data_IF_375678263282
#
_entry.id   IF_375678263282
#
_cell.length_a   1.000
_cell.length_b   1.000
_cell.length_c   1.000
_cell.angle_alpha   90.00
_cell.angle_beta   90.00
_cell.angle_gamma   90.00
#
_symmetry.space_group_name_H-M   'P 1'
#
loop_
_entity.id
_entity.type
_entity.pdbx_description
1 polymer ?
#
# COMPACT_ATOMS: atom_id res chain seq x y z
N UNK A 1 14.69 3.76 25.19
CA UNK A 1 15.06 2.80 23.43
C UNK A 1 16.11 3.74 22.93
N UNK A 2 17.45 2.57 22.32
CA UNK A 2 18.01 3.44 21.36
C UNK A 2 16.88 3.65 20.36
N UNK A 3 16.95 4.68 19.52
CA UNK A 3 16.90 5.03 18.35
C UNK A 3 16.86 4.35 17.15
N UNK A 4 16.09 3.55 16.28
CA UNK A 4 16.18 3.14 14.76
C UNK A 4 17.06 3.95 14.50
N UNK A 5 18.56 3.14 13.99
CA UNK A 5 19.11 4.11 12.80
C UNK A 5 18.70 3.55 11.03
N UNK A 6 18.48 4.76 10.32
CA UNK A 6 17.88 4.21 8.76
C UNK A 6 18.65 5.16 8.12
N UNK A 7 19.01 4.50 6.52
CA UNK A 7 18.88 5.22 6.00
C UNK A 7 17.27 5.49 4.79
N UNK A 8 17.15 6.75 4.11
CA UNK A 8 16.35 6.79 2.93
C UNK A 8 17.13 6.83 1.81
N UNK A 9 16.55 5.86 0.52
CA UNK A 9 16.53 5.60 -0.68
C UNK A 9 15.62 5.89 -1.27
N UNK A 10 15.87 7.25 -2.57
CA UNK A 10 14.69 7.46 -3.27
C UNK A 10 14.34 8.96 -2.79
N UNK A 11 14.94 10.37 -3.14
CA UNK A 11 14.08 11.45 -2.74
C UNK A 11 13.31 11.70 -4.11
N UNK A 12 12.55 11.55 -4.43
CA UNK A 12 11.58 12.17 -5.59
C UNK A 12 10.44 12.45 -4.75
N UNK A 13 9.10 12.60 -5.53
CA UNK A 13 7.81 12.66 -4.75
C UNK A 13 7.17 12.30 -4.08
N UNK A 14 7.27 11.02 -3.96
CA UNK A 14 6.78 10.05 -2.70
C UNK A 14 7.31 10.09 -1.77
N UNK A 15 8.81 10.79 -1.19
CA UNK A 15 9.35 10.84 -0.08
C UNK A 15 8.73 11.78 0.79
N UNK A 16 8.16 12.95 0.32
CA UNK A 16 7.50 14.10 1.21
C UNK A 16 6.69 13.72 2.42
N UNK A 17 5.74 12.90 2.35
CA UNK A 17 5.03 12.48 3.39
C UNK A 17 6.02 11.86 4.84
N UNK A 18 7.03 10.50 3.98
CA UNK A 18 7.88 9.75 4.59
C UNK A 18 8.47 11.03 5.11
N UNK A 19 9.67 11.91 4.79
CA UNK A 19 10.45 12.52 5.42
C UNK A 19 9.58 13.60 6.69
N UNK A 20 8.28 14.03 6.39
CA UNK A 20 8.11 14.63 7.12
C UNK A 20 7.95 14.19 8.29
N UNK A 21 7.26 12.73 8.58
CA UNK A 21 6.81 12.11 9.08
C UNK A 21 7.98 11.67 10.46
N UNK A 22 9.67 11.00 9.69
CA UNK A 22 10.50 11.10 10.25
C UNK A 22 11.05 12.39 10.77
N UNK A 23 10.60 13.44 10.64
CA UNK A 23 11.09 14.68 11.43
C UNK A 23 10.18 14.27 12.86
N UNK A 24 8.96 14.36 12.51
CA UNK A 24 8.20 13.78 13.81
C UNK A 24 8.46 12.79 14.72
N UNK A 25 9.54 11.95 14.59
CA UNK A 25 10.02 11.24 14.76
C UNK A 25 11.36 10.88 15.30
N UNK A 26 11.66 12.16 15.12
CA UNK A 26 13.24 12.07 15.57
C UNK A 26 13.75 11.75 16.83
N UNK A 27 12.51 11.46 18.01
CA UNK A 27 13.26 10.91 19.42
C UNK A 27 13.11 9.53 18.83
N UNK A 28 12.70 8.64 18.10
CA UNK A 28 12.65 7.19 17.97
C UNK A 28 13.34 7.10 17.02
N UNK A 29 13.79 7.66 16.12
CA UNK A 29 13.96 7.39 14.37
C UNK A 29 15.34 7.90 13.93
N UNK A 30 16.36 7.70 13.55
CA UNK A 30 17.84 8.75 13.50
C UNK A 30 17.62 8.32 11.78
N UNK A 31 17.81 9.50 11.18
CA UNK A 31 18.43 8.97 9.58
C UNK A 31 19.73 9.38 9.61
N UNK A 32 20.37 8.06 8.97
CA UNK A 32 22.26 8.36 9.02
C UNK A 32 22.29 8.84 7.35
N UNK A 33 21.18 8.54 6.32
CA UNK A 33 21.48 8.81 5.10
C UNK A 33 20.35 9.15 4.33
N UNK A 34 20.44 9.96 3.59
CA UNK A 34 19.58 10.33 2.21
C UNK A 34 20.25 9.90 1.08
N UNK A 35 19.59 9.20 0.10
CA UNK A 35 20.24 9.30 -1.09
C UNK A 35 19.94 9.20 -2.03
N UNK A 36 19.89 9.65 -3.47
CA UNK A 36 19.67 9.87 -4.45
C UNK A 36 20.94 9.89 -5.60
N UNK A 37 20.91 9.36 -6.80
CA UNK A 37 21.96 9.55 -7.84
C UNK A 37 22.41 10.77 -7.93
N UNK A 38 20.63 11.57 -8.14
CA UNK A 38 20.77 13.13 -8.81
C UNK A 38 21.34 13.83 -7.75
N UNK A 39 22.34 14.93 -8.23
CA UNK A 39 22.31 15.66 -7.58
C UNK A 39 21.06 17.09 -6.94
N UNK A 40 20.82 17.28 -8.19
CA UNK A 40 19.88 18.29 -8.23
C UNK A 40 18.56 17.77 -7.21
N UNK A 41 18.15 16.56 -7.01
CA UNK A 41 17.32 15.65 -6.46
C UNK A 41 18.14 15.94 -4.78
N UNK A 42 19.41 15.31 -4.45
CA UNK A 42 19.66 15.86 -3.15
C UNK A 42 19.62 17.23 -2.96
N UNK A 43 20.06 18.14 -3.63
CA UNK A 43 20.20 19.74 -3.12
C UNK A 43 18.40 20.23 -3.01
N UNK A 44 17.43 19.38 -3.57
CA UNK A 44 16.16 20.36 -3.39
C UNK A 44 15.24 19.65 -1.72
N UNK A 45 15.84 17.99 -2.19
CA UNK A 45 15.48 17.47 -0.66
C UNK A 45 16.05 18.16 0.89
N UNK A 46 17.42 18.28 -0.06
CA UNK A 46 18.22 19.15 1.88
C UNK A 46 18.34 20.64 1.98
N UNK A 47 17.71 21.56 1.04
CA UNK A 47 16.99 22.59 1.21
C UNK A 47 15.71 22.34 2.13
N UNK A 48 14.70 21.69 2.09
CA UNK A 48 13.61 21.05 2.84
C UNK A 48 14.14 20.76 4.23
N UNK A 49 15.12 19.82 4.65
CA UNK A 49 14.91 18.06 5.17
C UNK A 49 16.28 18.65 6.22
N UNK A 50 16.73 18.66 7.08
CA UNK A 50 18.08 18.52 7.66
C UNK A 50 18.41 16.91 7.53
N UNK A 51 18.96 15.96 6.66
CA UNK A 51 18.96 15.10 6.61
C UNK A 51 20.46 14.55 6.04
N UNK A 52 21.65 13.71 6.33
CA UNK A 52 22.77 13.71 5.55
C UNK A 52 22.47 13.22 4.95
N UNK A 53 23.07 13.92 3.69
CA UNK A 53 22.93 13.87 2.40
C UNK A 53 24.15 12.64 1.73
N UNK A 54 23.49 11.76 0.47
CA UNK A 54 24.73 10.92 0.08
C UNK A 54 24.40 10.43 -1.32
N UNK A 55 25.41 10.35 -1.78
CA UNK A 55 25.27 9.76 -3.64
C UNK A 55 25.47 8.27 -3.65
N UNK A 56 26.11 7.93 -2.95
CA UNK A 56 26.23 6.11 -3.05
C UNK A 56 25.51 5.41 -2.09
N UNK A 57 24.48 4.41 -2.60
CA UNK A 57 24.35 3.60 -2.19
C UNK A 57 25.09 2.16 -1.74
N UNK A 58 26.28 2.07 -1.96
CA UNK A 58 27.36 0.90 -1.55
C UNK A 58 27.66 2.03 -0.20
N UNK A 59 27.60 3.42 -0.25
CA UNK A 59 27.99 3.58 1.27
C UNK A 59 26.68 2.98 2.31
N UNK A 60 25.35 3.17 2.21
CA UNK A 60 24.57 3.07 2.78
C UNK A 60 24.89 1.08 2.91
N UNK A 61 25.04 0.73 2.33
CA UNK A 61 25.30 -1.25 2.41
C UNK A 61 26.21 -1.43 3.36
N UNK A 62 27.46 -0.62 3.32
CA UNK A 62 28.16 -0.55 4.18
C UNK A 62 28.75 -0.24 5.81
N UNK A 63 27.78 0.92 5.96
CA UNK A 63 27.43 1.42 7.30
C UNK A 63 26.89 0.83 8.03
N UNK A 64 27.70 0.03 9.13
CA UNK A 64 27.40 -1.43 10.14
C UNK A 64 26.29 -0.61 10.85
N UNK A 65 26.24 0.94 11.39
CA UNK A 65 25.15 1.50 12.36
C UNK A 65 23.63 1.85 11.41
N UNK A 66 23.75 1.57 9.95
CA UNK A 66 22.16 1.97 9.17
C UNK A 66 21.71 0.37 9.85
N UNK A 67 20.66 0.12 10.70
CA UNK A 67 19.41 -0.84 10.84
C UNK A 67 18.80 -1.43 9.95
N UNK A 68 18.37 -0.53 9.16
CA UNK A 68 17.04 -0.12 7.99
C UNK A 68 17.06 0.48 7.40
N UNK A 69 16.43 0.08 5.62
CA UNK A 69 16.75 1.07 4.60
C UNK A 69 15.37 1.73 4.23
N UNK A 70 14.81 2.73 4.44
CA UNK A 70 13.41 3.03 4.09
C UNK A 70 13.81 3.29 2.23
N UNK A 71 12.64 2.38 1.28
CA UNK A 71 13.43 2.35 -0.14
C UNK A 71 11.55 3.22 -0.77
N UNK A 72 12.05 4.74 -1.19
CA UNK A 72 10.99 5.16 -2.05
C UNK A 72 11.37 5.77 -3.20
N UNK A 73 11.70 4.83 -4.31
CA UNK A 73 12.02 4.91 -5.52
C UNK A 73 11.06 4.44 -6.48
N UNK A 74 11.39 4.16 -7.44
CA UNK A 74 10.43 4.06 -8.57
C UNK A 74 10.02 2.29 -8.37
N UNK A 75 8.93 1.73 -8.64
CA UNK A 75 8.91 0.51 -8.34
C UNK A 75 9.25 -0.40 -8.73
N UNK A 76 10.27 -0.63 -10.26
CA UNK A 76 11.11 -1.13 -10.92
C UNK A 76 12.08 -1.46 -10.71
N UNK A 77 12.45 -0.32 -9.33
CA UNK A 77 13.86 -0.71 -8.57
C UNK A 77 14.07 -1.30 -7.27
N UNK A 78 12.45 -1.55 -6.42
CA UNK A 78 12.25 -2.26 -5.35
C UNK A 78 13.06 -3.42 -5.00
N UNK A 79 13.16 -4.24 -6.17
CA UNK A 79 13.60 -5.94 -5.59
C UNK A 79 15.04 -5.87 -6.07
N UNK A 80 15.35 -5.09 -6.60
CA UNK A 80 16.90 -4.84 -6.69
C UNK A 80 17.58 -4.49 -5.09
N UNK A 81 17.06 -3.30 -5.18
CA UNK A 81 17.59 -2.42 -3.97
C UNK A 81 17.41 -3.13 -2.72
N UNK A 82 16.29 -3.62 -2.50
CA UNK A 82 15.60 -4.42 -1.07
C UNK A 82 16.59 -5.56 -1.14
N UNK A 83 16.61 -6.33 -2.18
CA UNK A 83 17.81 -7.57 -2.19
C UNK A 83 19.06 -7.60 -1.65
N UNK A 84 19.75 -6.19 -2.05
CA UNK A 84 20.93 -5.39 -1.82
C UNK A 84 20.70 -5.40 -0.34
N UNK A 85 19.85 -4.33 0.00
CA UNK A 85 19.57 -4.26 1.47
C UNK A 85 19.28 -5.73 2.51
N UNK A 86 19.08 -6.30 2.07
CA UNK A 86 19.01 -7.42 2.76
C UNK A 86 20.04 -8.91 2.56
N UNK A 87 20.88 -8.83 1.83
CA UNK A 87 22.04 -9.33 1.72
C UNK A 87 22.69 -8.17 2.58
N UNK A 88 22.84 -6.91 2.91
CA UNK A 88 23.79 -6.49 3.84
C UNK A 88 23.32 -6.81 4.79
N UNK A 89 22.19 -7.57 5.48
CA UNK A 89 21.57 -7.50 7.00
C UNK A 89 20.48 -6.63 7.49
N UNK A 90 20.06 -5.87 6.13
CA UNK A 90 19.73 -4.52 6.91
C UNK A 90 17.94 -4.70 6.60
N UNK A 91 17.21 -4.70 7.96
CA UNK A 91 15.51 -4.26 7.68
C UNK A 91 15.26 -3.34 6.69
N UNK A 92 14.28 -3.76 6.12
CA UNK A 92 13.63 -2.79 4.34
C UNK A 92 11.75 -2.45 4.99
N UNK A 93 12.20 -1.09 4.92
CA UNK A 93 10.55 -0.82 4.38
C UNK A 93 10.53 -0.41 2.95
N UNK A 94 9.37 -0.50 2.50
CA UNK A 94 9.45 -0.86 1.36
C UNK A 94 8.05 0.58 1.00
N UNK A 95 8.23 1.15 -0.22
CA UNK A 95 7.13 1.79 -0.50
C UNK A 95 6.45 0.86 -1.50
N UNK A 96 5.35 1.03 -1.90
CA UNK A 96 4.41 0.29 -2.32
C UNK A 96 4.25 0.52 -4.26
N UNK A 97 3.93 -0.14 -5.00
CA UNK A 97 4.21 -1.78 -4.61
C UNK A 97 5.26 -2.40 -4.36
N UNK A 98 5.80 -3.53 -4.10
CA UNK A 98 6.50 -3.97 -3.59
C UNK A 98 7.33 -4.58 -4.54
N UNK A 99 7.01 -4.56 -6.18
CA UNK A 99 7.75 -4.49 -7.61
C UNK A 99 6.87 -4.16 -8.48
N UNK A 100 7.14 -3.96 -9.88
CA UNK A 100 6.11 -3.82 -10.97
C UNK A 100 5.57 -5.15 -11.62
N UNK A 101 6.29 -6.50 -10.47
CA UNK A 101 5.90 -7.93 -11.28
C UNK A 101 5.84 -8.57 -10.04
N UNK A 102 4.87 -9.55 -9.77
CA UNK A 102 4.19 -10.35 -8.71
C UNK A 102 5.79 -11.23 -8.95
N UNK A 103 6.41 -11.60 -9.92
CA UNK A 103 7.65 -12.57 -9.67
C UNK A 103 8.62 -11.97 -8.86
N UNK A 104 8.92 -10.46 -9.26
CA UNK A 104 9.78 -9.93 -8.75
C UNK A 104 9.48 -9.39 -7.12
N UNK A 105 8.36 -9.23 -6.53
CA UNK A 105 7.68 -8.96 -5.34
C UNK A 105 8.04 -10.36 -4.77
N UNK A 106 7.77 -11.74 -5.07
CA UNK A 106 7.85 -12.95 -4.63
C UNK A 106 9.69 -13.29 -4.49
N UNK A 107 10.20 -13.13 -5.06
CA UNK A 107 11.63 -12.94 -4.89
C UNK A 107 12.52 -11.90 -4.01
N UNK A 108 11.46 -11.00 -3.94
CA UNK A 108 12.43 -9.90 -2.62
C UNK A 108 11.55 -10.52 -1.39
N UNK A 109 10.61 -10.66 -1.25
CA UNK A 109 9.78 -11.28 0.06
C UNK A 109 11.03 -12.76 0.40
N UNK A 110 10.91 -13.35 -0.47
CA UNK A 110 11.59 -14.73 -0.19
C UNK A 110 13.19 -14.28 0.19
N UNK A 111 13.57 -13.18 0.05
CA UNK A 111 15.51 -13.09 -0.36
C UNK A 111 15.27 -12.18 1.14
N UNK A 112 14.43 -11.44 1.68
CA UNK A 112 13.94 -10.79 2.69
C UNK A 112 14.19 -11.93 4.07
N UNK A 113 13.33 -13.14 3.73
CA UNK A 113 12.79 -13.81 4.65
C UNK A 113 14.68 -14.78 4.59
N UNK A 114 14.83 -14.89 4.05
CA UNK A 114 16.45 -16.24 3.73
C UNK A 114 17.47 -15.35 4.58
N UNK A 115 17.30 -14.05 4.25
CA UNK A 115 18.53 -13.03 5.14
C UNK A 115 18.14 -12.98 6.53
N UNK A 116 16.92 -13.35 7.20
CA UNK A 116 16.68 -13.06 8.11
C UNK A 116 16.17 -11.87 8.62
N UNK A 117 15.89 -10.93 7.47
CA UNK A 117 15.40 -9.37 7.69
C UNK A 117 13.82 -9.04 7.83
N UNK A 118 13.61 -8.38 8.23
CA UNK A 118 12.12 -7.17 8.26
C UNK A 118 11.92 -6.83 7.33
N UNK A 119 10.83 -7.43 6.23
CA UNK A 119 10.11 -6.17 5.13
C UNK A 119 8.89 -5.79 5.75
N UNK A 120 8.95 -4.43 5.71
CA UNK A 120 7.54 -3.64 6.03
C UNK A 120 7.04 -2.97 4.70
N UNK A 121 6.16 -3.00 4.81
CA UNK A 121 5.38 -2.08 3.52
C UNK A 121 4.28 -0.93 3.68
N UNK A 122 4.78 0.11 2.52
CA UNK A 122 3.57 1.07 3.32
C UNK A 122 2.55 0.90 2.22
N UNK A 123 1.61 0.55 3.30
CA UNK A 123 0.16 0.54 2.37
C UNK A 123 -0.70 0.99 4.09
N UNK A 124 -0.37 2.62 3.97
CA UNK A 124 -0.80 3.26 5.45
C UNK A 124 -2.33 3.49 5.07
N UNK A 125 -3.16 2.87 4.66
CA UNK A 125 -4.57 3.08 5.13
C UNK A 125 -4.67 1.74 5.91
N UNK A 126 -4.08 0.76 5.87
CA UNK A 126 -4.43 0.22 7.60
C UNK A 126 -4.15 1.10 8.86
N UNK A 127 -3.71 2.14 8.63
CA UNK A 127 -3.28 2.86 9.70
C UNK A 127 -3.58 4.09 10.09
N UNK A 128 -5.38 4.28 9.15
CA UNK A 128 -6.10 4.90 9.50
C UNK A 128 -7.07 4.52 11.01
N UNK A 129 -7.55 5.69 11.87
CA UNK A 129 -8.12 5.23 12.98
C UNK A 129 -9.58 4.15 12.99
N UNK A 130 -10.06 4.81 11.94
CA UNK A 130 -11.40 3.78 10.93
C UNK A 130 -11.20 2.47 10.16
N UNK A 131 -9.68 2.15 9.89
CA UNK A 131 -9.15 0.62 9.42
C UNK A 131 -8.91 0.27 11.03
N UNK A 132 -8.33 0.75 12.06
CA UNK A 132 -7.63 -0.39 13.02
C UNK A 132 -9.05 -0.29 13.80
N UNK A 133 -10.29 0.88 14.28
CA UNK A 133 -11.22 -0.12 14.78
C UNK A 133 -12.07 -0.97 14.20
N UNK A 134 -11.87 -0.76 12.93
CA UNK A 134 -12.70 -1.98 11.95
C UNK A 134 -12.07 -3.16 12.32
N UNK A 135 -11.03 -3.30 12.05
CA UNK A 135 -10.04 -4.63 12.28
C UNK A 135 -10.43 -4.80 14.21
N UNK A 136 -10.53 -3.90 14.84
CA UNK A 136 -11.19 -4.10 16.23
C UNK A 136 -11.95 -5.25 16.68
N UNK A 137 -13.38 -4.63 15.80
CA UNK A 137 -14.41 -4.96 16.03
C UNK A 137 -14.87 -6.16 15.40
N UNK A 138 -13.82 -6.09 14.06
CA UNK A 138 -14.13 -8.19 13.44
C UNK A 138 -12.97 -8.92 14.04
N UNK A 139 -11.95 -8.54 15.30
CA UNK A 139 -11.35 -9.72 15.71
C UNK A 139 -12.03 -10.15 17.20
N UNK A 140 -12.74 -8.95 17.71
CA UNK A 140 -13.92 -9.04 18.97
C UNK A 140 -15.23 -10.17 18.17
N UNK A 141 -15.21 -10.32 16.68
CA UNK A 141 -16.25 -10.79 16.29
C UNK A 141 -17.83 -10.11 16.37
N UNK A 142 -17.90 -8.82 16.13
CA UNK A 142 -18.74 -8.50 16.67
C UNK A 142 -19.81 -8.64 15.28
N UNK A 143 -19.17 -8.44 14.53
CA UNK A 143 -20.14 -8.89 13.39
C UNK A 143 -20.40 -10.16 12.71
N UNK A 144 -20.28 -11.08 14.02
CA UNK A 144 -20.47 -12.52 14.02
C UNK A 144 -19.44 -12.92 12.31
N UNK A 145 -20.27 -13.99 11.75
CA UNK A 145 -19.51 -14.46 10.58
C UNK A 145 -19.68 -13.30 9.35
N UNK A 146 -18.73 -13.14 8.93
CA UNK A 146 -18.90 -11.84 7.74
C UNK A 146 -18.82 -12.96 6.50
N UNK A 147 -20.02 -12.50 5.60
CA UNK A 147 -20.77 -13.04 4.51
C UNK A 147 -20.55 -12.56 3.39
N UNK A 148 -20.49 -11.21 3.25
CA UNK A 148 -20.42 -10.60 2.10
C UNK A 148 -19.52 -9.36 2.26
N UNK A 149 -18.99 -8.75 1.49
CA UNK A 149 -17.65 -7.99 1.13
C UNK A 149 -17.88 -7.16 -0.17
N UNK A 150 -18.02 -5.65 -0.13
CA UNK A 150 -18.06 -5.16 -1.22
C UNK A 150 -16.88 -3.97 -1.30
N UNK A 151 -16.13 -3.50 -2.43
CA UNK A 151 -14.98 -3.08 -2.37
C UNK A 151 -15.22 -2.08 -3.51
N UNK A 152 -15.08 -0.77 -3.24
CA UNK A 152 -15.44 0.19 -4.46
C UNK A 152 -14.60 1.89 -4.34
N UNK A 153 -13.36 1.53 -5.46
CA UNK A 153 -12.61 2.55 -5.84
C UNK A 153 -12.90 3.03 -6.84
N UNK A 154 -13.33 4.22 -6.75
CA UNK A 154 -14.24 5.35 -8.13
C UNK A 154 -13.34 6.67 -8.20
N UNK A 155 -12.08 6.58 -8.53
CA UNK A 155 -11.53 7.69 -8.59
C UNK A 155 -11.39 8.70 -10.35
N UNK A 156 -10.70 10.03 -10.09
CA UNK A 156 -10.47 10.38 -11.15
C UNK A 156 -9.12 10.77 -11.44
N UNK A 157 -8.70 10.10 -12.67
CA UNK A 157 -7.11 11.04 -13.28
C UNK A 157 -7.22 11.36 -14.57
N UNK A 158 -7.06 12.88 -14.64
CA UNK A 158 -7.28 13.07 -16.46
C UNK A 158 -6.80 12.58 -17.09
N UNK A 159 -6.82 12.29 -18.26
CA UNK A 159 -5.58 11.74 -19.86
C UNK A 159 -4.34 12.74 -18.86
N UNK A 160 -3.88 13.99 -18.98
CA UNK A 160 -2.98 14.62 -18.51
C UNK A 160 -1.87 13.91 -17.81
N UNK A 161 -2.74 13.57 -16.69
CA UNK A 161 -1.64 12.56 -15.71
C UNK A 161 -1.04 11.26 -16.46
N UNK A 162 -1.90 10.66 -17.57
CA UNK A 162 -1.18 9.37 -18.24
C UNK A 162 -0.27 10.05 -19.59
N UNK A 163 -0.48 10.77 -19.97
CA UNK A 163 0.44 11.78 -20.79
C UNK A 163 2.03 11.63 -20.43
N UNK A 164 2.17 11.62 -18.93
CA UNK A 164 3.76 11.69 -18.14
C UNK A 164 4.75 10.71 -19.36
N UNK A 165 5.41 10.71 -19.20
CA UNK A 165 6.11 9.70 -19.85
C UNK A 165 6.36 7.98 -19.04
N UNK A 166 5.82 7.36 -19.84
CA UNK A 166 5.54 6.07 -18.91
C UNK A 166 4.65 5.59 -17.94
N UNK A 167 3.63 6.48 -17.49
CA UNK A 167 2.41 6.67 -16.89
C UNK A 167 1.48 5.57 -17.66
N UNK A 168 1.05 4.82 -16.53
CA UNK A 168 0.06 3.72 -17.38
C UNK A 168 0.34 2.86 -17.79
N UNK A 169 1.72 2.28 -17.61
CA UNK A 169 2.25 1.25 -18.43
C UNK A 169 3.09 0.04 -17.25
N UNK A 170 3.17 -0.89 -17.99
CA UNK A 170 3.78 -2.19 -17.79
C UNK A 170 5.16 -2.03 -17.23
N UNK A 171 5.48 -1.69 -18.26
CA UNK A 171 6.70 -1.62 -17.75
C UNK A 171 7.49 -0.32 -17.00
N UNK A 172 6.83 0.75 -16.36
CA UNK A 172 6.87 1.81 -15.53
C UNK A 172 6.45 1.55 -13.75
N UNK A 173 4.85 1.13 -14.02
CA UNK A 173 4.18 1.20 -12.84
C UNK A 173 3.67 0.29 -12.86
N UNK A 174 3.99 -1.13 -13.85
CA UNK A 174 3.51 -2.63 -13.13
C UNK A 174 2.02 -3.08 -13.83
N UNK A 175 1.19 -1.93 -13.81
CA UNK A 175 -0.58 -1.78 -14.26
C UNK A 175 -1.31 -0.60 -14.13
N UNK A 176 -2.24 -0.58 -14.26
CA UNK A 176 -3.11 0.60 -13.95
C UNK A 176 -4.14 1.03 -12.90
N UNK A 177 -5.30 0.95 -12.72
CA UNK A 177 -5.98 1.01 -11.53
C UNK A 177 -5.95 -0.12 -10.12
N UNK A 178 -5.45 -0.88 -10.30
CA UNK A 178 -5.56 -1.80 -9.29
C UNK A 178 -3.82 -1.54 -8.66
N UNK A 179 -2.80 -1.77 -9.16
CA UNK A 179 -1.22 -1.60 -8.62
C UNK A 179 -1.45 -0.18 -8.07
N UNK A 180 -1.71 0.87 -9.08
CA UNK A 180 -1.29 2.11 -8.91
C UNK A 180 -2.11 2.40 -7.84
N UNK A 181 -3.02 2.60 -7.90
CA UNK A 181 -4.03 3.74 -6.81
C UNK A 181 -5.10 2.40 -6.31
N UNK A 182 -5.72 1.30 -6.71
CA UNK A 182 -6.46 0.75 -5.64
C UNK A 182 -6.13 -0.26 -4.85
N UNK A 183 -4.83 -0.50 -4.68
CA UNK A 183 -3.60 -1.61 -4.08
C UNK A 183 -3.83 -1.65 -2.66
N UNK A 184 -4.00 -0.33 -2.41
CA UNK A 184 -4.32 0.44 -0.80
C UNK A 184 -5.19 0.04 -0.01
N UNK A 185 -6.53 0.19 -0.97
CA UNK A 185 -8.31 -0.43 -0.70
C UNK A 185 -7.95 -2.19 -1.02
N UNK A 186 -7.31 -2.69 -1.88
CA UNK A 186 -7.27 -3.89 -2.10
C UNK A 186 -7.00 -4.45 -0.96
N UNK A 187 -5.86 -4.33 -0.15
CA UNK A 187 -4.75 -4.59 0.83
C UNK A 187 -5.64 -4.75 1.93
N UNK A 188 -6.48 -3.29 2.18
CA UNK A 188 -7.29 -3.09 3.31
C UNK A 188 -8.14 -4.17 3.17
N UNK A 189 -8.93 -4.38 2.35
CA UNK A 189 -9.96 -5.39 2.12
C UNK A 189 -9.48 -6.51 2.02
N UNK A 190 -8.63 -7.67 1.82
CA UNK A 190 -7.62 -8.76 2.26
C UNK A 190 -7.59 -8.62 3.67
N UNK A 191 -6.86 -7.74 4.17
CA UNK A 191 -7.04 -7.46 6.02
C UNK A 191 -8.07 -7.65 6.30
N UNK A 192 -8.95 -7.44 5.89
CA UNK A 192 -10.22 -7.21 7.10
C UNK A 192 -11.43 -8.38 6.57
N UNK A 193 -11.50 -8.83 5.13
CA UNK A 193 -12.44 -10.20 5.01
C UNK A 193 -11.59 -10.70 4.91
N UNK A 194 -10.64 -11.13 4.87
CA UNK A 194 -9.27 -12.49 4.31
C UNK A 194 -9.26 -12.86 3.08
N UNK A 195 -8.62 -13.23 2.93
CA UNK A 195 -8.42 -13.76 1.65
C UNK A 195 -8.88 -14.37 0.65
N UNK A 196 -8.79 -13.83 -0.92
CA UNK A 196 -9.89 -14.22 -2.23
C UNK A 196 -9.19 -15.32 -2.40
N UNK A 197 -9.91 -16.44 -2.38
CA UNK A 197 -9.80 -17.61 -3.17
C UNK A 197 -9.94 -17.43 -4.62
N UNK A 198 -11.02 -16.94 -5.96
CA UNK A 198 -11.73 -16.80 -6.55
C UNK A 198 -12.42 -15.41 -6.87
N UNK A 199 -11.64 -15.11 -8.24
CA UNK A 199 -12.41 -13.99 -8.86
C UNK A 199 -13.20 -14.19 -10.14
N UNK A 200 -14.17 -13.52 -10.47
CA UNK A 200 -14.37 -13.61 -12.33
C UNK A 200 -15.01 -12.12 -12.31
N UNK A 201 -15.08 -11.93 -13.63
CA UNK A 201 -15.02 -9.64 -14.23
C UNK A 201 -14.09 -9.49 -15.31
N UNK A 202 -14.14 -8.11 -15.46
CA UNK A 202 -13.95 -7.91 -16.32
C UNK A 202 -12.77 -6.54 -16.10
N UNK A 203 -11.61 -6.42 -16.85
CA UNK A 203 -10.62 -5.79 -16.39
C UNK A 203 -9.99 -4.72 -17.85
N UNK A 204 -10.43 -3.64 -18.44
CA UNK A 204 -10.57 -2.91 -19.37
C UNK A 204 -9.58 -1.42 -19.37
N UNK A 205 -9.61 -1.33 -20.63
CA UNK A 205 -8.91 0.28 -20.79
C UNK A 205 -10.20 0.79 -21.57
N UNK A 206 -10.72 2.04 -21.03
CA UNK A 206 -12.36 2.54 -21.16
C UNK A 206 -11.40 3.65 -22.59
N UNK A 207 -12.67 4.01 -23.02
CA UNK A 207 -12.49 5.11 -24.03
C UNK A 207 -12.31 6.27 -23.49
N UNK A 208 -12.17 6.50 -21.87
CA UNK A 208 -12.09 7.88 -21.02
C UNK A 208 -9.80 8.04 -20.84
N UNK A 209 -9.49 7.05 -21.16
CA UNK A 209 -8.03 7.27 -21.17
C UNK A 209 -7.13 6.59 -22.33
N UNK A 210 -6.08 7.01 -22.66
CA UNK A 210 -5.52 6.34 -24.14
C UNK A 210 -3.89 5.63 -22.94
N UNK A 211 -3.94 4.90 -22.46
CA UNK A 211 -3.48 4.04 -21.92
C UNK A 211 -2.68 2.43 -22.24
N UNK A 212 -1.82 1.94 -21.82
CA UNK A 212 -1.71 0.33 -21.94
C UNK A 212 -2.79 -0.35 -21.03
N UNK A 213 -2.26 0.36 -19.66
CA UNK A 213 -3.33 -0.57 -18.69
C UNK A 213 -4.70 -0.65 -18.44
N UNK A 214 -5.32 -1.39 -17.36
CA UNK A 214 -6.63 -0.88 -17.19
C UNK A 214 -6.92 -0.03 -16.78
N UNK A 215 -7.82 0.71 -16.59
CA UNK A 215 -8.47 2.20 -16.09
C UNK A 215 -9.92 1.47 -15.22
N UNK A 216 -10.44 0.61 -15.40
CA UNK A 216 -11.87 -0.19 -15.26
C UNK A 216 -11.82 -1.16 -15.15
N UNK A 217 -12.21 -1.83 -13.83
CA UNK A 217 -12.43 -3.33 -12.88
C UNK A 217 -13.39 -3.69 -12.39
N UNK A 218 -14.41 -4.50 -12.98
CA UNK A 218 -15.47 -4.90 -12.54
C UNK A 218 -15.51 -6.47 -12.00
N UNK A 219 -15.40 -6.78 -11.11
CA UNK A 219 -15.69 -8.61 -10.57
C UNK A 219 -16.47 -8.92 -9.50
N UNK A 220 -16.33 -9.71 -9.38
CA UNK A 220 -17.06 -10.82 -8.36
C UNK A 220 -16.05 -11.62 -7.56
N UNK A 221 -16.16 -11.79 -6.48
CA UNK A 221 -14.99 -12.60 -5.19
C UNK A 221 -15.58 -13.39 -4.56
N UNK A 222 -15.18 -14.74 -4.69
CA UNK A 222 -15.06 -15.33 -3.29
C UNK A 222 -13.88 -15.23 -2.07
N UNK A 223 -14.38 -15.55 -0.99
CA UNK A 223 -13.09 -15.31 -0.12
C UNK A 223 -13.36 -16.76 0.27
N UNK A 224 -12.14 -17.30 0.85
CA UNK A 224 -12.10 -18.45 1.71
C UNK A 224 -12.46 -18.72 2.82
N UNK A 225 -13.31 -17.59 3.49
CA UNK A 225 -14.27 -18.09 4.35
C UNK A 225 -15.39 -18.43 3.71
N UNK A 226 -15.95 -18.13 2.70
CA UNK A 226 -17.07 -18.55 2.01
C UNK A 226 -18.04 -17.42 1.75
N UNK A 227 -17.52 -16.23 2.50
CA UNK A 227 -18.20 -15.20 2.29
C UNK A 227 -17.84 -14.51 0.25
N UNK A 228 -19.24 -14.20 -0.34
CA UNK A 228 -19.22 -13.22 -1.22
C UNK A 228 -19.08 -12.06 -1.49
N UNK A 229 -18.02 -11.22 -2.48
CA UNK A 229 -18.24 -9.71 -3.20
C UNK A 229 -18.05 -9.45 -3.99
N UNK A 230 -17.76 -8.30 -4.24
CA UNK A 230 -17.74 -7.23 -5.38
C UNK A 230 -16.30 -6.61 -5.67
N UNK A 231 -15.71 -6.20 -6.52
CA UNK A 231 -14.32 -5.41 -6.61
C UNK A 231 -14.97 -4.32 -7.75
N UNK A 232 -14.85 -3.46 -7.59
CA UNK A 232 -14.87 -1.96 -8.75
C UNK A 232 -14.37 -0.94 -8.71
N UNK A 233 -13.29 -0.93 -9.19
CA UNK A 233 -12.15 -0.11 -9.43
C UNK A 233 -12.43 0.56 -10.44
N UNK A 234 -11.75 1.90 -10.42
CA UNK A 234 -11.56 2.88 -11.79
C UNK A 234 -10.51 4.03 -11.33
N UNK A 235 -10.32 4.52 -12.43
CA UNK A 235 -9.82 5.86 -12.57
C UNK A 235 -10.47 6.56 -13.65
N UNK A 236 -11.54 6.49 -14.04
CA UNK A 236 -12.64 7.79 -14.92
C UNK A 236 -13.67 7.97 -14.37
N UNK A 237 -13.78 7.39 -13.04
CA UNK A 237 -14.88 8.67 -12.44
C UNK A 237 -14.91 9.65 -11.94
N UNK A 238 -15.30 10.75 -12.99
CA UNK A 238 -15.70 11.98 -12.82
C UNK A 238 -16.47 12.42 -11.77
N UNK A 239 -16.34 13.35 -10.55
CA UNK A 239 -15.30 13.99 -10.65
C UNK A 239 -13.96 13.00 -9.65
N UNK A 240 -14.31 11.84 -9.34
CA UNK A 240 -13.63 10.75 -7.97
C UNK A 240 -14.48 11.07 -6.67
N UNK A 241 -14.53 10.11 -6.64
CA UNK A 241 -14.89 9.75 -4.90
C UNK A 241 -14.49 8.98 -4.04
N UNK A 242 -14.87 8.61 -2.97
CA UNK A 242 -14.42 7.93 -1.62
C UNK A 242 -14.46 6.65 -1.86
N UNK A 243 -13.18 5.90 -1.62
CA UNK A 243 -12.88 4.63 -1.68
C UNK A 243 -13.76 3.84 -0.71
N UNK A 244 -14.61 3.04 -0.85
CA UNK A 244 -15.53 2.43 0.16
C UNK A 244 -15.36 0.97 0.12
N UNK A 245 -15.49 0.06 1.67
CA UNK A 245 -15.51 -1.15 1.64
C UNK A 245 -16.63 -1.13 2.63
N UNK A 246 -17.59 -1.96 2.17
CA UNK A 246 -18.28 -2.50 2.89
C UNK A 246 -18.89 -4.28 3.84
N UNK A 247 -18.47 -4.35 5.17
CA UNK A 247 -18.69 -5.79 5.42
C UNK A 247 -19.66 -6.01 5.38
N UNK A 248 -20.51 -7.24 5.22
CA UNK A 248 -21.96 -7.60 6.13
C UNK A 248 -21.49 -8.89 6.78
N UNK A 249 -21.93 -8.74 7.83
CA UNK A 249 -22.15 -10.01 8.44
C UNK A 249 -23.34 -10.42 9.30
N UNK A 250 -22.96 -11.63 9.95
CA UNK A 250 -24.56 -12.39 10.80
C UNK A 250 -25.19 -11.79 11.52
N UNK A 251 -24.66 -10.72 12.25
CA UNK A 251 -25.28 -9.80 13.40
C UNK A 251 -25.62 -8.05 13.22
N UNK A 252 -24.11 -7.83 11.81
CA UNK A 252 -24.27 -6.69 11.46
C UNK A 252 -23.40 -6.25 10.49
N UNK A 253 -23.33 -4.94 10.05
CA UNK A 253 -23.16 -4.25 8.57
C UNK A 253 -21.66 -3.22 8.85
N UNK A 254 -20.68 -3.18 8.58
CA UNK A 254 -19.66 -2.11 8.89
C UNK A 254 -19.50 -1.77 7.29
N UNK A 255 -19.26 -0.25 7.23
CA UNK A 255 -18.85 0.48 6.09
C UNK A 255 -17.80 1.33 6.37
N UNK A 256 -16.24 1.13 5.93
CA UNK A 256 -15.32 2.32 5.70
C UNK A 256 -15.38 3.03 4.64
N UNK A 257 -15.80 4.34 4.55
CA UNK A 257 -15.72 4.77 3.14
C UNK A 257 -15.09 6.88 3.34
N UNK A 258 -13.63 6.88 2.83
CA UNK A 258 -13.57 7.89 2.87
C UNK A 258 -12.42 7.71 4.30
N UNK A 259 -12.06 7.06 5.22
CA UNK A 259 -11.68 7.65 6.14
C UNK A 259 -12.79 7.13 7.12
N UNK A 260 -13.87 7.66 7.17
CA UNK A 260 -14.83 7.15 8.38
C UNK A 260 -15.63 5.87 8.26
N UNK A 261 -15.42 5.54 9.44
CA UNK A 261 -16.44 3.65 10.11
C UNK A 261 -17.42 3.96 10.53
N UNK A 262 -18.66 3.54 9.74
CA UNK A 262 -19.63 3.21 10.48
C UNK A 262 -19.79 1.67 10.25
N UNK A 263 -20.30 1.20 11.82
CA UNK A 263 -20.83 -0.12 11.84
C UNK A 263 -22.42 -0.21 12.91
N UNK A 264 -23.34 -0.84 11.84
CA UNK A 264 -24.34 -0.69 12.70
C UNK A 264 -24.72 -2.98 13.08
N UNK A 265 -25.31 -2.66 14.19
CA UNK A 265 -25.58 -4.36 14.46
C UNK A 265 -27.18 -4.70 14.44
N UNK A 266 -27.43 -5.78 14.37
CA UNK A 266 -29.09 -5.78 14.82
C UNK A 266 -29.60 -5.65 16.09
N UNK A 267 -28.83 -5.82 17.35
CA UNK A 267 -29.74 -5.47 18.29
C UNK A 267 -29.54 -3.65 18.30
N UNK A 268 -29.50 -2.77 17.16
CA UNK A 268 -29.79 -1.26 17.16
C UNK A 268 -28.71 -0.54 17.68
N UNK A 269 -27.73 -1.26 17.73
CA UNK A 269 -26.94 -0.40 18.28
C UNK A 269 -25.83 0.49 17.14
N UNK A 270 -25.22 1.27 17.53
CA UNK A 270 -24.60 1.82 15.89
C UNK A 270 -22.89 2.48 16.72
N UNK A 271 -21.98 2.40 15.69
CA UNK A 271 -20.40 2.94 16.38
C UNK A 271 -20.13 3.37 14.98
N UNK A 272 -19.28 4.90 14.83
CA UNK A 272 -19.25 5.79 14.23
C UNK A 272 -17.60 5.96 14.84
N UNK A 273 -16.59 5.97 13.53
CA UNK A 273 -15.59 6.74 13.90
C UNK A 273 -15.39 7.76 12.64
N UNK A 274 -14.99 9.03 12.81
CA UNK A 274 -14.93 10.02 11.66
C UNK A 274 -13.23 10.19 11.30
N UNK A 275 -13.62 10.47 9.68
CA UNK A 275 -12.29 11.29 8.85
C UNK A 275 -11.52 11.68 9.73
N UNK A 276 -10.17 11.28 9.82
CA UNK A 276 -9.37 12.02 10.45
C UNK A 276 -9.76 13.42 9.35
N UNK A 277 -8.88 14.96 9.62
CA UNK A 277 -9.75 15.63 8.45
C UNK A 277 -8.31 15.63 7.39
N UNK A 278 -8.86 15.68 6.33
CA UNK A 278 -7.89 15.79 5.03
C UNK A 278 -7.90 14.05 4.21
N UNK A 279 -8.80 13.28 4.53
CA UNK A 279 -8.76 12.25 3.55
C UNK A 279 -9.33 12.75 1.87
N UNK A 280 -8.37 12.78 1.50
CA UNK A 280 -8.06 13.39 0.12
C UNK A 280 -7.46 12.95 -1.01
N UNK A 281 -7.24 12.87 -2.05
CA UNK A 281 -6.39 12.02 -3.06
C UNK A 281 -7.59 11.25 -4.14
N UNK A 282 -9.14 11.55 -3.65
CA UNK A 282 -9.46 10.90 -4.89
C UNK A 282 -9.94 11.58 -6.30
N UNK A 283 -9.22 12.78 -6.09
CA UNK A 283 -9.77 13.78 -7.51
C UNK A 283 -8.16 13.93 -8.03
N UNK A 284 -8.19 14.95 -8.69
CA UNK A 284 -6.80 15.52 -9.46
C UNK A 284 -5.25 15.04 -8.78
N UNK A 285 -5.42 15.55 -7.33
CA UNK A 285 -4.31 15.71 -6.55
C UNK A 285 -4.25 13.98 -6.16
N UNK A 286 -3.08 13.30 -6.66
CA UNK A 286 -3.23 12.01 -5.87
C UNK A 286 -2.26 12.51 -4.15
N UNK A 287 -1.78 13.62 -3.99
CA UNK A 287 -0.55 13.83 -3.06
C UNK A 287 -1.54 14.70 -1.50
N UNK A 288 -3.21 14.70 -1.96
CA UNK A 288 -3.60 15.82 -0.93
C UNK A 288 -4.23 15.14 0.05
N UNK A 289 -3.27 14.14 1.11
CA UNK A 289 -3.65 13.55 1.94
C UNK A 289 -2.40 14.23 3.16
N UNK A 290 -2.60 13.65 4.57
CA UNK A 290 -2.15 14.08 5.95
C UNK A 290 -0.92 13.38 5.62
N UNK A 291 0.37 13.51 6.14
CA UNK A 291 1.74 11.99 6.35
C UNK A 291 1.44 11.66 7.51
N UNK A 292 0.34 11.20 8.22
CA UNK A 292 0.12 11.12 10.08
C UNK A 292 -0.23 9.70 9.23
N UNK A 293 -0.50 8.89 9.07
CA UNK A 293 -0.33 7.45 8.11
C UNK A 293 0.62 7.29 7.78
N UNK A 294 1.57 7.81 7.14
CA UNK A 294 3.00 6.99 6.82
C UNK A 294 3.73 7.60 8.05
N UNK A 295 3.53 8.65 8.92
CA UNK A 295 4.31 8.89 10.47
C UNK A 295 4.28 6.98 10.90
N UNK A 296 2.43 6.92 11.16
CA UNK A 296 2.13 5.82 12.01
C UNK A 296 2.55 4.29 11.03
N UNK A 297 3.22 4.41 10.18
CA UNK A 297 3.86 2.82 9.40
C UNK A 297 5.09 2.86 9.90
N UNK A 298 5.89 3.78 9.83
CA UNK A 298 7.55 4.26 10.61
C UNK A 298 7.61 3.75 11.77
N UNK A 299 6.42 4.62 12.63
CA UNK A 299 6.43 4.12 13.95
C UNK A 299 6.15 2.83 14.20
N UNK A 300 5.14 1.69 13.45
CA UNK A 300 5.11 0.54 13.62
C UNK A 300 6.58 -0.31 13.31
N UNK A 301 6.82 -0.10 12.38
CA UNK A 301 8.16 -0.81 11.71
C UNK A 301 9.84 -0.16 12.82
N UNK A 302 9.49 0.86 13.11
CA UNK A 302 10.63 0.94 14.53
C UNK A 302 10.15 0.29 15.74
N UNK A 303 9.09 0.22 16.51
CA UNK A 303 8.64 -0.70 17.30
C UNK A 303 9.13 -2.24 16.96
N UNK A 304 8.28 -3.01 15.81
CA UNK A 304 8.66 -4.04 15.71
C UNK A 304 9.56 -4.70 15.18
N UNK A 305 11.04 -4.04 14.60
CA UNK A 305 12.19 -4.06 15.27
C UNK A 305 13.00 -3.98 16.33
N UNK A 306 12.44 -3.05 17.13
CA UNK A 306 12.94 -3.12 18.95
C UNK A 306 12.26 -3.95 19.69
N UNK A 307 10.90 -4.54 19.13
CA UNK A 307 10.00 -5.37 19.87
C UNK A 307 10.71 -6.71 19.24
N UNK A 308 11.30 -7.31 17.83
CA UNK A 308 11.31 -8.29 17.46
C UNK A 308 10.43 -9.18 16.64
N UNK A 309 8.92 -8.77 17.07
CA UNK A 309 8.37 -9.18 16.20
C UNK A 309 7.87 -8.34 14.27
N UNK A 310 7.10 -8.88 13.91
CA UNK A 310 6.49 -8.57 12.37
C UNK A 310 6.01 -7.43 12.45
N UNK A 311 6.12 -6.52 11.44
CA UNK A 311 5.40 -5.39 11.20
C UNK A 311 4.18 -5.58 10.91
N UNK A 312 3.22 -4.18 11.12
CA UNK A 312 1.59 -4.90 10.77
C UNK A 312 1.60 -5.08 9.25
N UNK A 313 1.92 -4.64 8.56
CA UNK A 313 2.07 -4.88 6.94
C UNK A 313 3.57 -5.41 6.65
N UNK A 314 3.37 -6.91 6.39
CA UNK A 314 4.71 -7.43 6.10
C UNK A 314 4.82 -7.92 4.42
N UNK A 315 6.05 -8.07 4.10
CA UNK A 315 6.33 -8.24 2.37
C UNK A 315 4.92 -9.55 2.06
N UNK A 316 4.33 -10.42 3.04
CA UNK A 316 4.01 -11.39 2.55
C UNK A 316 2.54 -11.51 2.27
N UNK A 317 1.99 -10.31 3.44
CA UNK A 317 0.57 -10.14 3.10
C UNK A 317 0.47 -8.65 2.19
N UNK A 318 1.94 -7.42 1.66
CA UNK A 318 1.61 -7.17 0.47
C UNK A 318 1.68 -7.91 -0.75
N UNK A 319 2.19 -8.93 -0.89
CA UNK A 319 2.60 -10.08 -1.85
C UNK A 319 0.87 -10.97 -2.29
N UNK A 320 0.14 -10.89 -1.26
CA UNK A 320 -0.97 -11.72 -1.28
C UNK A 320 -2.06 -10.34 -2.32
N UNK A 321 -1.96 -9.03 -2.23
CA UNK A 321 -2.32 -8.22 -2.83
C UNK A 321 -1.81 -8.09 -4.10
N UNK A 322 -0.92 -7.88 -4.50
CA UNK A 322 0.13 -8.67 -6.45
C UNK A 322 -0.73 -9.93 -6.63
N UNK A 323 -1.08 -10.70 -5.98
CA UNK A 323 -1.68 -12.20 -6.74
C UNK A 323 -2.82 -11.61 -6.79
N UNK A 324 -3.99 -11.23 -5.73
CA UNK A 324 -5.14 -10.54 -6.47
C UNK A 324 -5.31 -10.02 -7.83
N UNK A 325 -4.50 -8.79 -7.87
CA UNK A 325 -4.26 -8.26 -8.57
C UNK A 325 -3.91 -8.91 -10.01
N UNK A 326 -3.00 -9.74 -10.70
CA UNK A 326 -2.50 -10.68 -11.42
C UNK A 326 -3.88 -11.24 -11.72
N UNK A 327 -4.62 -12.06 -10.82
CA UNK A 327 -5.76 -12.47 -10.76
C UNK A 327 -7.15 -12.02 -11.56
N UNK A 328 -7.42 -10.55 -10.96
CA UNK A 328 -8.22 -9.37 -11.34
C UNK A 328 -8.02 -9.76 -13.47
N UNK A 329 -6.46 -9.03 -13.70
CA UNK A 329 -6.37 -9.01 -15.05
C UNK A 329 -6.30 -10.60 -15.69
N UNK A 330 -6.21 -11.30 -15.34
CA UNK A 330 -5.83 -12.86 -15.67
C UNK A 330 -7.21 -13.41 -16.07
N UNK A 331 -8.54 -12.81 -15.00
CA UNK A 331 -9.85 -12.79 -15.62
C UNK A 331 -10.37 -11.90 -16.36
N UNK A 332 -10.23 -10.77 -16.30
CA UNK A 332 -10.34 -9.78 -17.26
C UNK A 332 -10.31 -10.39 -18.61
N UNK A 333 -8.78 -10.77 -19.07
CA UNK A 333 -8.37 -11.40 -20.30
C UNK A 333 -8.86 -12.73 -20.35
N UNK A 334 -8.82 -13.67 -19.93
CA UNK A 334 -9.91 -14.98 -20.14
C UNK A 334 -11.15 -14.79 -20.10
N UNK A 335 -12.16 -13.95 -19.78
CA UNK A 335 -13.27 -14.50 -19.77
C UNK A 335 -13.89 -15.12 -18.82
N UNK A 336 -13.24 -15.63 -17.67
CA UNK A 336 -13.65 -16.93 -16.82
C UNK A 336 -12.88 -16.64 -15.37
N UNK A 337 -13.61 -17.43 -14.64
CA UNK A 337 -13.13 -17.63 -13.42
C UNK A 337 -12.32 -17.89 -12.20
N UNK A 338 -11.16 -17.11 -12.12
CA UNK A 338 -9.03 -17.58 -12.10
C UNK A 338 -9.33 -17.44 -10.58
N UNK A 339 -8.65 -18.90 -9.94
CA UNK A 339 -8.09 -18.74 -8.91
C UNK A 339 -6.95 -17.83 -8.07
N UNK A 340 -7.42 -17.29 -7.10
CA UNK A 340 -5.76 -16.62 -6.52
C UNK A 340 -5.12 -17.78 -5.96
N UNK A 341 -3.74 -17.12 -6.65
CA UNK A 341 -2.54 -18.30 -6.06
C UNK A 341 -2.49 -18.22 -4.70
N UNK A 342 -2.36 -18.70 -3.79
CA UNK A 342 -1.93 -18.63 -2.22
C UNK A 342 -0.73 -18.16 -2.01
#
# INVERSE_FOLDING_TARGET
MSRLRIAIVGLGMAVTPHARGLMDLSDRIEVLHAFAPSAARRADFGARYPFPLTDSLDKILADDRVEAVAVFTPASSHAEIGLACARAGKHVLMEKPLDISTARAEALVAGCREAGVRLGVVLQHRFRPAAMRAADLLAAGALGRVVGCSTTIRLWRPQAYYDEPGRGTRARDGGGVLISQGIHTLDLTLSLAGPIETVTGFAETTAVHRMETEDMVCAAARFASGAIGTIDATTAAYPGFHEEITLTGTRGTLALRGGTLLARFHDGTEERVEADTGAGGTGADPMAFPHDWHRAVMADFAEAIAEGRDPRVTGEEALCVHRLIDALIETGAKGQPVRVRA
#
